data_IF_782300485121
#
_entry.id   IF_782300485121
#
_cell.length_a   1.000
_cell.length_b   1.000
_cell.length_c   1.000
_cell.angle_alpha   90.00
_cell.angle_beta   90.00
_cell.angle_gamma   90.00
#
_symmetry.space_group_name_H-M   'P 1'
#
loop_
_entity.id
_entity.type
_entity.pdbx_description
1 polymer ?
#
# COMPACT_ATOMS: atom_id res chain seq x y z
N UNK A 1 64.03 -22.42 10.56
CA UNK A 1 62.63 -23.17 11.21
C UNK A 1 61.44 -22.42 10.55
N UNK A 2 60.84 -23.18 9.89
CA UNK A 2 59.66 -22.68 8.66
C UNK A 2 59.31 -21.46 8.59
N UNK A 3 58.98 -21.22 7.30
CA UNK A 3 58.01 -22.04 5.94
C UNK A 3 56.73 -22.00 5.75
N UNK A 4 56.06 -21.60 5.57
CA UNK A 4 54.68 -21.43 4.85
C UNK A 4 54.13 -20.41 4.26
N UNK A 5 54.57 -19.95 3.26
CA UNK A 5 53.68 -20.38 1.81
C UNK A 5 51.83 -20.01 2.00
N UNK A 6 51.37 -19.17 0.61
CA UNK A 6 50.38 -19.00 0.08
C UNK A 6 50.03 -17.64 -0.52
N UNK A 7 50.78 -17.51 -1.55
CA UNK A 7 50.04 -18.23 -3.00
C UNK A 7 48.57 -17.63 -3.32
N UNK A 8 48.30 -16.48 -4.26
CA UNK A 8 47.22 -15.75 -5.46
C UNK A 8 47.15 -14.90 -4.88
N UNK A 9 46.72 -13.57 -5.60
CA UNK A 9 46.17 -13.89 -6.81
C UNK A 9 46.62 -12.52 -8.11
N UNK A 10 47.01 -12.34 -8.64
CA UNK A 10 47.17 -11.62 -9.67
C UNK A 10 45.36 -10.91 -10.28
N UNK A 11 45.08 -10.20 -9.22
CA UNK A 11 43.82 -9.34 -9.95
C UNK A 11 44.23 -8.40 -11.00
N UNK A 12 44.47 -8.74 -12.03
CA UNK A 12 44.52 -7.68 -13.31
C UNK A 12 43.01 -6.73 -13.52
N UNK A 13 42.91 -5.77 -13.31
CA UNK A 13 42.13 -4.30 -13.92
C UNK A 13 40.81 -5.12 -14.14
N UNK A 14 39.67 -3.57 -13.38
CA UNK A 14 39.29 -3.17 -14.47
C UNK A 14 39.45 -1.61 -14.50
N UNK A 15 41.13 -1.25 -15.31
CA UNK A 15 40.97 -0.12 -15.56
C UNK A 15 40.21 0.28 -16.77
N UNK A 16 38.89 1.01 -16.43
CA UNK A 16 37.88 1.79 -17.40
C UNK A 16 37.27 2.66 -16.31
N UNK A 17 37.60 3.29 -15.54
CA UNK A 17 37.63 4.67 -14.86
C UNK A 17 38.00 5.92 -15.35
N UNK A 18 37.51 6.02 -16.62
CA UNK A 18 37.85 7.36 -17.63
C UNK A 18 37.82 7.69 -18.67
N UNK A 19 36.64 6.66 -19.05
CA UNK A 19 36.14 7.02 -20.50
C UNK A 19 35.03 8.02 -20.65
N UNK A 20 35.69 9.22 -21.03
CA UNK A 20 34.75 10.40 -20.93
C UNK A 20 33.67 10.26 -21.59
N UNK A 21 31.92 9.67 -20.71
CA UNK A 21 31.10 10.24 -21.73
C UNK A 21 30.93 10.39 -23.18
N UNK A 22 31.36 9.63 -24.12
CA UNK A 22 30.74 9.92 -25.44
C UNK A 22 29.69 10.76 -25.23
N UNK A 23 30.20 11.84 -25.97
CA UNK A 23 29.49 13.72 -26.24
C UNK A 23 28.09 12.82 -26.41
N UNK A 24 27.16 13.09 -25.15
CA UNK A 24 25.63 12.19 -24.78
C UNK A 24 25.44 12.90 -26.04
N UNK A 25 24.39 12.58 -26.66
CA UNK A 25 23.80 13.24 -27.35
C UNK A 25 22.61 14.24 -27.01
N UNK A 26 23.08 15.57 -26.90
CA UNK A 26 22.03 16.68 -26.00
C UNK A 26 21.02 16.17 -26.19
N UNK A 27 20.46 16.25 -27.06
CA UNK A 27 18.95 15.43 -27.52
C UNK A 27 18.62 14.47 -26.56
N UNK A 28 19.43 13.41 -26.08
CA UNK A 28 19.37 11.98 -25.16
C UNK A 28 19.23 12.57 -23.90
N UNK A 29 20.36 13.50 -23.59
CA UNK A 29 20.46 14.39 -22.29
C UNK A 29 19.22 15.29 -21.99
N UNK A 30 18.31 15.83 -22.57
CA UNK A 30 17.32 16.63 -22.35
C UNK A 30 16.02 15.90 -22.31
N UNK A 31 16.17 14.94 -23.10
CA UNK A 31 14.86 13.52 -23.09
C UNK A 31 14.79 12.55 -21.71
N UNK A 32 16.10 12.68 -20.87
CA UNK A 32 16.55 12.30 -19.80
C UNK A 32 15.84 13.26 -18.75
N UNK A 33 16.33 14.02 -18.92
CA UNK A 33 15.71 15.22 -18.16
C UNK A 33 14.50 15.19 -17.56
N UNK A 34 13.95 15.18 -19.13
CA UNK A 34 12.18 15.38 -18.91
C UNK A 34 11.46 14.27 -18.58
N UNK A 35 12.03 12.75 -18.85
CA UNK A 35 11.52 12.47 -18.70
C UNK A 35 11.82 12.00 -16.50
N UNK A 36 12.71 12.30 -16.33
CA UNK A 36 12.55 12.63 -14.92
C UNK A 36 11.96 12.89 -13.77
N UNK A 37 11.95 14.11 -14.62
CA UNK A 37 10.64 15.20 -14.14
C UNK A 37 9.27 14.60 -14.49
N UNK A 38 8.90 14.34 -15.71
CA UNK A 38 7.65 13.72 -15.56
C UNK A 38 7.27 12.22 -14.50
N UNK A 39 8.36 11.60 -14.47
CA UNK A 39 8.69 10.64 -12.89
C UNK A 39 8.62 11.00 -11.72
N UNK A 40 8.67 12.45 -11.47
CA UNK A 40 8.61 13.08 -10.26
C UNK A 40 7.37 13.68 -10.02
N UNK A 41 6.68 13.90 -11.24
CA UNK A 41 5.15 14.50 -10.65
C UNK A 41 4.45 13.21 -10.67
N UNK A 42 4.71 12.42 -11.80
CA UNK A 42 3.81 10.64 -11.86
C UNK A 42 3.82 9.89 -10.05
N UNK A 43 4.95 10.13 -9.23
CA UNK A 43 5.22 9.45 -8.15
C UNK A 43 4.80 10.46 -6.99
N UNK A 44 4.68 11.85 -7.18
CA UNK A 44 4.30 12.79 -6.24
C UNK A 44 2.56 12.43 -6.39
N UNK A 45 2.10 12.61 -7.92
CA UNK A 45 0.48 12.00 -7.53
C UNK A 45 0.31 10.63 -6.70
N UNK A 46 0.47 9.72 -7.75
CA UNK A 46 0.42 8.19 -6.70
C UNK A 46 0.24 8.56 -5.51
N UNK A 47 1.22 8.70 -4.92
CA UNK A 47 1.52 8.92 -2.96
C UNK A 47 1.00 9.52 -2.34
N UNK A 48 -0.12 10.89 -3.07
CA UNK A 48 -0.84 11.36 -2.64
C UNK A 48 -2.11 10.84 -2.82
N UNK A 49 -2.56 10.53 -3.96
CA UNK A 49 -3.53 9.85 -4.25
C UNK A 49 -3.76 8.30 -3.21
N UNK A 50 -2.93 7.28 -2.96
CA UNK A 50 -2.74 6.89 -1.90
C UNK A 50 -2.73 7.01 -0.34
N UNK A 51 -2.16 8.38 -0.22
CA UNK A 51 -2.85 8.87 1.37
C UNK A 51 -3.89 9.49 1.46
N UNK A 52 -4.71 10.18 -0.13
CA UNK A 52 -6.40 9.91 -0.11
C UNK A 52 -6.74 9.27 0.32
N UNK A 53 -7.10 7.88 0.09
CA UNK A 53 -7.43 6.79 -0.15
C UNK A 53 -7.25 5.91 1.16
N UNK A 54 -6.13 6.28 2.54
CA UNK A 54 -6.43 5.60 3.20
C UNK A 54 -6.53 6.37 4.41
N UNK A 55 -6.76 7.67 4.25
CA UNK A 55 -7.49 9.15 5.30
C UNK A 55 -9.24 8.72 4.86
N UNK A 56 -9.54 8.55 3.36
CA UNK A 56 -10.86 8.56 2.96
C UNK A 56 -11.26 7.42 3.54
N UNK A 57 -10.57 5.47 3.33
CA UNK A 57 -11.05 4.56 3.98
C UNK A 57 -11.75 4.95 5.56
N UNK A 58 -10.76 5.16 5.86
CA UNK A 58 -10.40 5.13 7.66
C UNK A 58 -11.87 6.63 8.19
N UNK A 59 -12.01 7.33 7.65
CA UNK A 59 -13.16 7.89 7.91
C UNK A 59 -14.21 7.44 7.77
N UNK A 60 -14.64 6.59 6.52
CA UNK A 60 -15.47 5.89 6.38
C UNK A 60 -15.89 5.00 7.49
N UNK A 61 -15.00 4.23 7.78
CA UNK A 61 -15.17 3.14 8.93
C UNK A 61 -15.13 3.81 9.94
N UNK A 62 -14.98 4.83 10.44
CA UNK A 62 -15.36 5.81 11.79
C UNK A 62 -16.80 6.04 11.67
N UNK A 63 -17.51 6.51 10.69
CA UNK A 63 -18.14 7.62 10.36
C UNK A 63 -19.68 6.31 10.61
N UNK A 64 -18.84 5.25 9.67
CA UNK A 64 -19.99 3.91 10.10
C UNK A 64 -20.01 3.55 11.33
N UNK A 65 -18.99 3.25 12.37
CA UNK A 65 -18.97 2.70 13.59
C UNK A 65 -19.88 3.99 14.63
N UNK A 66 -19.66 5.22 14.30
CA UNK A 66 -20.17 5.90 15.14
C UNK A 66 -21.92 6.06 15.10
N UNK A 67 -21.94 5.64 13.94
CA UNK A 67 -23.50 5.78 13.21
C UNK A 67 -24.15 4.54 14.31
N UNK A 68 -23.34 3.54 13.85
CA UNK A 68 -24.02 1.92 14.90
C UNK A 68 -23.83 2.12 16.09
N UNK A 69 -22.69 2.76 16.42
CA UNK A 69 -22.80 3.23 18.06
C UNK A 69 -23.92 4.43 18.70
N UNK A 70 -24.18 5.59 17.75
CA UNK A 70 -25.48 6.11 18.14
C UNK A 70 -27.06 5.08 17.78
N UNK A 71 -27.15 4.15 17.16
CA UNK A 71 -28.37 3.58 17.02
C UNK A 71 -28.55 2.07 18.34
N UNK A 72 -27.23 1.72 18.48
CA UNK A 72 -27.06 1.05 19.93
C UNK A 72 -27.76 2.05 21.14
N UNK A 73 -27.25 3.40 21.11
CA UNK A 73 -27.80 4.69 22.24
C UNK A 73 -29.02 4.69 22.28
N UNK A 74 -29.56 5.00 20.83
CA UNK A 74 -30.85 5.16 20.62
C UNK A 74 -31.80 3.71 21.41
N UNK A 75 -31.27 2.58 21.00
CA UNK A 75 -32.38 1.40 21.38
C UNK A 75 -32.12 1.18 22.84
N UNK A 76 -31.14 1.45 23.79
CA UNK A 76 -30.86 1.56 25.46
C UNK A 76 -31.83 2.80 25.07
N UNK A 77 -31.96 3.46 25.13
CA UNK A 77 -32.91 4.83 25.64
C UNK A 77 -34.25 4.59 24.99
N UNK A 78 -34.96 3.42 23.92
CA UNK A 78 -36.39 3.40 23.89
C UNK A 78 -36.60 2.01 24.65
N UNK A 79 -35.35 1.28 25.50
CA UNK A 79 -35.77 0.15 25.76
C UNK A 79 -36.21 0.48 27.31
N UNK A 80 -34.66 1.54 27.88
CA UNK A 80 -35.17 1.88 29.08
C UNK A 80 -36.67 2.88 29.30
N UNK A 81 -37.67 3.45 28.32
CA UNK A 81 -38.80 3.82 28.29
C UNK A 81 -39.90 2.95 27.92
N UNK A 82 -39.36 1.57 28.49
CA UNK A 82 -40.58 0.57 27.81
C UNK A 82 -40.96 0.12 26.45
N UNK A 83 -39.87 0.82 25.13
CA UNK A 83 -40.36 0.60 24.22
C UNK A 83 -39.29 -0.25 23.21
N UNK A 84 -39.97 -1.63 23.06
CA UNK A 84 -38.94 -2.19 22.38
C UNK A 84 -38.96 -2.11 20.32
N UNK A 85 -38.04 -1.40 20.07
CA UNK A 85 -37.27 -0.66 18.81
C UNK A 85 -38.01 -1.95 18.34
N UNK A 86 -37.82 -1.92 16.89
CA UNK A 86 -38.79 -2.67 15.71
C UNK A 86 -37.62 -3.40 15.16
N UNK A 87 -36.07 -2.97 15.19
CA UNK A 87 -35.31 -3.41 14.41
C UNK A 87 -34.98 -4.83 15.82
N UNK A 88 -34.97 -4.95 17.06
CA UNK A 88 -34.72 -5.81 17.86
C UNK A 88 -35.40 -6.54 17.68
N UNK A 89 -37.16 -5.90 17.61
CA UNK A 89 -38.08 -6.92 17.52
C UNK A 89 -37.72 -8.05 16.26
N UNK A 90 -37.18 -7.48 14.67
CA UNK A 90 -36.85 -8.00 13.82
C UNK A 90 -35.81 -9.20 14.29
N UNK A 91 -34.85 -9.07 14.56
CA UNK A 91 -33.52 -10.03 15.47
C UNK A 91 -33.37 -10.51 16.48
N UNK A 92 -34.89 -10.40 17.27
CA UNK A 92 -35.48 -11.56 18.15
C UNK A 92 -36.04 -12.62 17.38
N UNK A 93 -37.30 -12.40 16.39
CA UNK A 93 -38.02 -13.17 15.37
C UNK A 93 -37.35 -14.17 14.30
N UNK A 94 -35.82 -13.69 14.15
CA UNK A 94 -35.01 -14.78 13.67
C UNK A 94 -35.53 -13.96 12.17
N UNK A 95 -36.33 -12.88 11.26
CA UNK A 95 -36.16 -12.29 10.02
C UNK A 95 -34.76 -11.90 9.68
N UNK A 96 -33.68 -12.39 9.35
CA UNK A 96 -32.69 -11.76 8.60
C UNK A 96 -32.61 -11.23 7.89
N UNK A 97 -32.47 -9.80 7.82
CA UNK A 97 -32.06 -9.11 6.98
C UNK A 97 -30.78 -8.84 6.26
N UNK A 98 -30.83 -9.36 5.30
CA UNK A 98 -29.60 -9.49 4.04
C UNK A 98 -29.48 -8.08 4.03
N UNK A 99 -28.14 -7.35 5.20
CA UNK A 99 -27.39 -6.60 4.62
C UNK A 99 -26.43 -7.17 3.32
N UNK A 100 -26.11 -6.74 2.38
CA UNK A 100 -25.09 -6.75 1.12
C UNK A 100 -23.55 -6.85 2.23
N UNK A 101 -23.32 -7.47 2.51
CA UNK A 101 -22.01 -7.41 3.16
C UNK A 101 -20.65 -7.09 1.94
N UNK A 102 -20.22 -5.89 1.45
CA UNK A 102 -19.49 -5.70 0.73
C UNK A 102 -18.05 -6.40 0.41
N UNK A 103 -17.85 -7.93 0.10
CA UNK A 103 -17.24 -8.66 -0.43
C UNK A 103 -15.39 -8.16 -0.55
N UNK A 104 -15.21 -7.95 1.19
CA UNK A 104 -13.37 -7.62 0.98
C UNK A 104 -12.80 -9.09 0.42
N UNK A 105 -12.35 -9.29 -0.83
CA UNK A 105 -12.11 -10.21 -1.94
C UNK A 105 -11.35 -11.48 -1.09
N UNK A 106 -11.38 -12.51 -1.19
CA UNK A 106 -10.26 -13.56 -0.74
C UNK A 106 -9.59 -13.31 -2.41
N UNK A 107 -8.44 -12.74 -2.14
CA UNK A 107 -7.41 -13.04 -3.36
C UNK A 107 -5.83 -13.38 -2.48
N UNK A 108 -5.57 -14.53 -1.67
CA UNK A 108 -4.09 -14.75 -1.71
C UNK A 108 -4.13 -16.55 -1.69
N UNK A 109 -4.08 -16.93 -2.71
CA UNK A 109 -3.09 -17.70 -3.73
C UNK A 109 -2.89 -17.98 -4.98
N UNK A 110 -1.70 -17.81 -4.53
CA UNK A 110 -1.00 -18.39 -6.45
C UNK A 110 -0.60 -16.43 -7.11
N UNK A 111 0.42 -16.46 -7.21
CA UNK A 111 1.39 -16.48 -8.21
C UNK A 111 2.39 -15.78 -7.73
N UNK A 112 3.48 -16.88 -7.96
CA UNK A 112 5.56 -16.53 -8.20
C UNK A 112 5.87 -15.54 -7.20
N UNK A 113 6.89 -16.79 -6.84
CA UNK A 113 8.36 -15.92 -6.34
C UNK A 113 9.31 -15.04 -8.02
N UNK A 114 9.21 -13.85 -7.31
CA UNK A 114 10.17 -13.29 -8.37
C UNK A 114 10.80 -12.35 -7.05
N UNK A 115 12.23 -12.43 -6.95
CA UNK A 115 13.40 -12.26 -6.28
C UNK A 115 12.90 -10.24 -6.01
N UNK A 116 13.15 -9.68 -4.72
CA UNK A 116 14.29 -8.94 -4.25
C UNK A 116 14.74 -7.97 -5.25
N UNK A 117 14.33 -7.05 -5.83
CA UNK A 117 15.38 -6.05 -6.81
C UNK A 117 14.74 -4.64 -7.03
N UNK A 118 15.32 -3.68 -6.26
CA UNK A 118 14.56 -2.26 -5.96
C UNK A 118 14.03 -1.68 -4.73
N UNK A 119 14.85 -2.21 -3.67
CA UNK A 119 15.24 -1.58 -2.57
C UNK A 119 16.02 -0.77 -2.77
N UNK A 120 16.20 0.54 -3.49
CA UNK A 120 17.68 1.56 -4.02
C UNK A 120 16.85 2.48 -3.51
N UNK A 121 16.65 2.56 -1.61
CA UNK A 121 16.45 3.91 -1.35
C UNK A 121 17.99 4.89 -1.70
#
# INVERSE_FOLDING_TARGET
MDESKVAGDKVKKPGKRGRKPAKIDLKAKLERSRQSARECRARKKLRYQYLEELVSSRERAICALREELEMYKQWCMAMDQGKIPSEIKALLSGEEQSKPQQNVGKMARAVRSDANSHSCW
#
